data_IF_477281246060
#
_entry.id   IF_477281246060
#
_cell.length_a   1.000
_cell.length_b   1.000
_cell.length_c   1.000
_cell.angle_alpha   90.00
_cell.angle_beta   90.00
_cell.angle_gamma   90.00
#
_symmetry.space_group_name_H-M   'P 1'
#
loop_
_entity.id
_entity.type
_entity.pdbx_description
1 polymer ?
#
# COMPACT_ATOMS: atom_id res chain seq x y z
N UNK A 1 23.17 -25.85 16.99
CA UNK A 1 23.61 -24.87 16.38
C UNK A 1 22.07 -23.54 15.56
N UNK A 2 21.15 -24.65 15.41
CA UNK A 2 20.06 -23.86 14.59
C UNK A 2 19.08 -22.95 15.00
N UNK A 3 18.58 -23.33 16.44
CA UNK A 3 17.94 -22.36 17.05
C UNK A 3 17.83 -20.81 17.54
N UNK A 4 19.23 -20.34 17.63
CA UNK A 4 19.65 -19.30 17.90
C UNK A 4 19.31 -18.30 16.63
N UNK A 5 19.35 -18.98 15.18
CA UNK A 5 19.11 -18.39 13.97
C UNK A 5 17.85 -18.03 13.59
N UNK A 6 17.23 -18.84 13.93
CA UNK A 6 15.56 -18.23 13.78
C UNK A 6 14.91 -17.18 15.01
N UNK A 7 15.65 -16.91 15.83
CA UNK A 7 15.11 -15.95 16.64
C UNK A 7 16.00 -14.65 16.31
N UNK A 8 17.03 -15.00 15.79
CA UNK A 8 17.58 -13.65 15.30
C UNK A 8 16.92 -12.80 13.82
N UNK A 9 16.84 -13.59 12.89
CA UNK A 9 15.59 -13.62 12.26
C UNK A 9 14.45 -13.01 12.60
N UNK A 10 13.70 -14.08 13.31
CA UNK A 10 12.37 -13.22 14.03
C UNK A 10 12.11 -12.07 14.62
N UNK A 11 13.40 -11.74 15.26
CA UNK A 11 13.49 -10.11 15.66
C UNK A 11 13.62 -8.94 14.61
N UNK A 12 14.76 -9.34 13.44
CA UNK A 12 15.64 -8.52 13.09
C UNK A 12 13.92 -8.27 11.85
N UNK A 13 13.56 -9.16 11.55
CA UNK A 13 11.90 -8.74 10.81
C UNK A 13 10.84 -8.37 11.78
N UNK A 14 11.04 -8.54 13.26
CA UNK A 14 9.55 -7.96 13.48
C UNK A 14 10.11 -5.99 14.07
N UNK A 15 11.67 -5.62 13.72
CA UNK A 15 12.22 -4.69 14.14
C UNK A 15 11.69 -3.82 12.36
N UNK A 16 12.31 -4.87 11.55
CA UNK A 16 11.78 -4.04 10.32
C UNK A 16 10.49 -3.79 10.03
N UNK A 17 9.88 -4.68 10.22
CA UNK A 17 8.74 -4.04 9.77
C UNK A 17 7.70 -2.73 10.99
N UNK A 18 8.58 -3.15 11.88
CA UNK A 18 7.85 -1.38 12.96
C UNK A 18 8.42 -0.27 12.53
N UNK A 19 9.59 -0.32 11.55
CA UNK A 19 10.36 0.69 11.27
C UNK A 19 9.40 1.08 9.57
N UNK A 20 9.24 0.03 9.03
CA UNK A 20 8.51 0.16 7.74
C UNK A 20 7.18 1.05 8.15
N UNK A 21 6.53 0.36 8.84
CA UNK A 21 5.35 1.61 9.72
C UNK A 21 5.36 2.67 10.20
N UNK A 22 6.66 2.85 10.99
CA UNK A 22 7.08 4.21 11.59
C UNK A 22 7.04 5.26 10.43
N UNK A 23 8.24 4.92 8.96
CA UNK A 23 8.84 5.72 8.12
C UNK A 23 7.41 6.01 7.08
N UNK A 24 6.60 5.30 7.16
CA UNK A 24 5.20 5.34 6.12
C UNK A 24 4.60 6.49 7.38
N UNK A 25 4.46 6.42 8.61
CA UNK A 25 3.17 6.90 9.64
C UNK A 25 4.28 8.44 9.65
N UNK A 26 5.29 8.78 9.63
CA UNK A 26 6.21 10.21 9.11
C UNK A 26 5.84 10.93 8.20
N UNK A 27 4.92 10.51 7.06
CA UNK A 27 5.04 10.94 6.06
C UNK A 27 3.28 11.18 5.35
N UNK A 28 3.16 12.36 5.12
CA UNK A 28 1.76 12.94 5.11
C UNK A 28 0.78 11.96 4.30
N UNK A 29 -0.19 11.61 4.75
CA UNK A 29 -1.15 10.24 4.16
C UNK A 29 -1.07 10.57 2.69
N UNK A 30 -1.21 11.68 1.75
CA UNK A 30 -1.06 11.88 0.76
C UNK A 30 0.19 12.02 0.03
N UNK A 31 1.22 12.30 0.59
CA UNK A 31 2.21 12.15 -0.13
C UNK A 31 2.89 10.64 -0.43
N UNK A 32 2.70 9.92 0.92
CA UNK A 32 2.87 8.06 0.53
C UNK A 32 2.07 7.49 -0.36
N UNK A 33 0.67 7.56 -0.71
CA UNK A 33 -0.02 7.51 -1.82
C UNK A 33 0.90 7.46 -3.19
N UNK A 34 0.95 9.02 -3.32
CA UNK A 34 0.91 9.29 -4.35
C UNK A 34 2.65 8.99 -4.85
N UNK A 35 3.80 9.34 -3.82
CA UNK A 35 5.05 8.37 -4.35
C UNK A 35 5.23 7.59 -4.28
N UNK A 36 4.54 6.72 -3.11
CA UNK A 36 4.55 4.76 -3.57
C UNK A 36 4.00 4.09 -4.77
N UNK A 37 3.50 4.91 -5.64
CA UNK A 37 3.25 4.39 -7.00
C UNK A 37 4.19 4.87 -8.01
N UNK A 38 4.83 6.05 -7.64
CA UNK A 38 5.08 6.78 -8.60
C UNK A 38 6.82 6.28 -8.51
N UNK A 39 7.23 5.67 -7.09
CA UNK A 39 8.81 4.71 -6.63
C UNK A 39 7.96 2.98 -7.52
N UNK A 40 7.17 2.63 -7.20
CA UNK A 40 6.01 1.56 -8.33
C UNK A 40 6.85 1.45 -9.30
N UNK A 41 6.28 2.57 -9.79
CA UNK A 41 6.44 2.58 -11.67
C UNK A 41 8.37 2.58 -11.94
N UNK A 42 8.40 3.48 -11.36
CA UNK A 42 10.42 3.59 -11.35
C UNK A 42 11.13 1.86 -11.38
N UNK A 43 10.42 1.91 -10.10
CA UNK A 43 11.20 -0.01 -9.71
C UNK A 43 10.51 -0.86 -10.90
N UNK A 44 9.62 -0.47 -11.22
CA UNK A 44 9.03 -1.62 -12.61
C UNK A 44 9.68 -1.51 -13.34
N UNK A 45 10.04 -0.14 -14.16
CA UNK A 45 10.34 0.61 -15.24
C UNK A 45 11.64 -0.07 -15.19
N UNK A 46 12.21 0.31 -13.92
CA UNK A 46 13.87 -0.50 -14.20
C UNK A 46 14.03 -1.90 -13.97
N UNK A 47 13.11 -2.17 -14.16
CA UNK A 47 13.18 -4.08 -14.15
C UNK A 47 13.32 -4.37 -15.94
N UNK A 48 12.30 -3.91 -16.44
CA UNK A 48 12.51 -3.73 -17.86
C UNK A 48 13.78 -3.94 -18.40
N UNK A 49 15.19 -2.29 -17.75
CA UNK A 49 16.53 -2.47 -17.88
C UNK A 49 17.39 -3.49 -17.63
N UNK A 50 16.75 -3.92 -16.30
CA UNK A 50 17.76 -4.91 -15.61
C UNK A 50 18.02 -5.98 -15.70
N UNK A 51 17.32 -6.68 -16.56
CA UNK A 51 16.88 -7.71 -16.77
C UNK A 51 18.13 -8.29 -16.99
N UNK A 52 18.77 -7.82 -17.54
CA UNK A 52 20.41 -8.25 -17.91
C UNK A 52 20.71 -9.05 -16.79
N UNK A 53 20.85 -8.78 -15.81
CA UNK A 53 21.34 -9.01 -14.42
C UNK A 53 20.55 -9.78 -13.37
N UNK A 54 20.82 -11.01 -12.79
CA UNK A 54 19.66 -11.94 -11.90
C UNK A 54 19.99 -11.73 -10.84
N UNK A 55 20.83 -11.17 -10.33
CA UNK A 55 20.85 -10.08 -8.85
C UNK A 55 20.41 -8.94 -8.91
N UNK A 56 20.10 -8.59 -9.76
CA UNK A 56 19.61 -7.09 -9.83
C UNK A 56 17.99 -7.06 -9.73
N UNK A 57 17.13 -7.99 -10.78
CA UNK A 57 15.92 -8.82 -10.61
C UNK A 57 15.39 -8.98 -9.28
N UNK A 58 16.47 -9.72 -8.64
CA UNK A 58 16.17 -10.53 -7.08
C UNK A 58 15.65 -9.24 -6.19
N UNK A 59 16.72 -8.10 -5.92
CA UNK A 59 16.62 -6.76 -5.14
C UNK A 59 15.51 -5.88 -5.58
N UNK A 60 15.24 -5.81 -6.69
CA UNK A 60 14.13 -5.06 -7.23
C UNK A 60 12.03 -5.90 -6.99
N UNK A 61 13.08 -7.04 -6.77
CA UNK A 61 11.29 -7.47 -6.67
C UNK A 61 11.11 -7.47 -5.76
N UNK A 62 12.34 -8.25 -4.17
CA UNK A 62 12.32 -7.80 -3.17
C UNK A 62 11.49 -6.21 -2.34
N UNK A 63 11.79 -5.40 -2.90
CA UNK A 63 11.75 -4.23 -3.22
C UNK A 63 10.12 -3.92 -3.12
N UNK A 64 9.33 -4.09 -4.78
CA UNK A 64 8.59 -4.18 -5.23
C UNK A 64 7.70 -4.74 -4.21
N UNK A 65 8.06 -5.86 -3.62
CA UNK A 65 6.73 -6.63 -2.88
C UNK A 65 6.86 -5.75 -1.33
N UNK A 66 7.61 -5.50 -1.13
CA UNK A 66 7.67 -4.50 0.42
C UNK A 66 7.08 -3.21 0.39
N UNK A 67 6.84 -2.79 -0.94
CA UNK A 67 6.23 -1.29 -1.27
C UNK A 67 4.73 -1.54 -1.73
N UNK A 68 4.39 -2.97 -2.52
CA UNK A 68 2.91 -3.65 -2.52
C UNK A 68 2.49 -4.15 -1.45
N UNK A 69 3.32 -4.29 -0.36
CA UNK A 69 2.39 -4.37 1.15
C UNK A 69 1.96 -3.49 1.56
N UNK A 70 3.32 -2.47 1.78
CA UNK A 70 2.78 -1.19 2.43
C UNK A 70 1.62 -0.49 1.79
N UNK A 71 0.91 -0.47 0.85
CA UNK A 71 0.22 0.08 -0.22
C UNK A 71 -1.06 -0.65 0.24
N UNK A 72 -1.43 -2.28 0.15
CA UNK A 72 -2.44 -2.64 0.39
C UNK A 72 -2.45 -2.93 1.95
N UNK A 73 -1.62 -2.03 2.94
CA UNK A 73 -1.80 -1.91 4.64
C UNK A 73 -2.48 -0.42 4.71
N UNK A 74 -2.03 0.39 3.33
CA UNK A 74 -2.55 1.77 3.72
C UNK A 74 -4.03 1.71 4.22
N UNK A 75 -5.11 1.58 3.38
CA UNK A 75 -6.70 1.62 3.58
C UNK A 75 -6.83 0.74 5.18
N UNK A 76 -6.60 0.36 5.73
CA UNK A 76 -6.62 -0.43 6.97
C UNK A 76 -6.00 0.61 7.54
N UNK A 77 -5.32 0.96 7.50
CA UNK A 77 -4.54 1.57 8.47
C UNK A 77 -5.28 2.96 8.80
N UNK A 78 -5.69 3.58 7.73
CA UNK A 78 -6.36 4.97 7.43
C UNK A 78 -8.07 4.89 7.98
N UNK A 79 -8.81 3.46 7.79
CA UNK A 79 -10.05 3.35 8.32
C UNK A 79 -9.74 2.66 9.58
N UNK A 80 -8.35 2.55 10.56
CA UNK A 80 -8.32 2.53 11.73
C UNK A 80 -8.39 3.81 12.20
N UNK A 81 -7.94 4.84 11.85
CA UNK A 81 -7.72 6.72 12.26
C UNK A 81 -9.41 6.92 11.99
N UNK A 82 -9.79 6.71 10.58
CA UNK A 82 -11.14 7.27 11.29
C UNK A 82 -11.73 6.89 11.93
N UNK A 83 -12.25 5.64 12.46
CA UNK A 83 -12.96 5.17 13.64
C UNK A 83 -12.87 5.14 15.20
N UNK A 84 -11.48 5.66 14.80
CA UNK A 84 -11.20 6.74 16.54
C UNK A 84 -10.86 7.75 16.27
N UNK A 85 -11.73 8.51 15.95
CA UNK A 85 -11.91 10.21 15.60
C UNK A 85 -13.12 10.35 16.32
N UNK A 86 -13.63 10.99 17.31
CA UNK A 86 -14.47 11.02 17.75
C UNK A 86 -16.02 11.62 17.25
N UNK A 87 -16.19 12.23 16.17
CA UNK A 87 -16.99 12.65 14.91
C UNK A 87 -17.90 11.07 14.48
N UNK A 88 -17.24 10.06 14.72
CA UNK A 88 -18.21 8.67 14.41
C UNK A 88 -18.67 7.97 15.95
N UNK A 89 -18.63 8.48 16.67
CA UNK A 89 -19.11 8.08 17.85
C UNK A 89 -20.23 8.75 18.60
N UNK A 90 -20.04 10.13 18.31
CA UNK A 90 -21.19 11.49 18.69
C UNK A 90 -21.94 11.29 17.73
N UNK A 91 -22.11 10.88 16.69
CA UNK A 91 -22.92 10.99 15.71
C UNK A 91 -24.53 10.17 16.13
N UNK A 92 -25.57 11.39 15.71
CA UNK A 92 -26.75 11.36 16.36
C UNK A 92 -27.84 9.69 15.86
N UNK A 93 -27.10 9.19 15.16
CA UNK A 93 -27.43 7.79 14.61
C UNK A 93 -26.97 6.92 15.15
N UNK A 94 -27.51 5.53 16.11
CA UNK A 94 -26.62 4.56 16.48
C UNK A 94 -26.46 3.37 15.80
N UNK A 95 -25.94 3.78 14.39
CA UNK A 95 -25.20 2.47 13.58
C UNK A 95 -23.79 2.40 13.67
N UNK A 96 -23.53 1.86 14.81
CA UNK A 96 -22.02 1.38 15.21
C UNK A 96 -21.83 0.30 13.89
N UNK A 97 -21.01 0.59 12.84
CA UNK A 97 -20.62 -0.08 11.64
C UNK A 97 -19.59 -0.73 12.14
N UNK A 98 -18.81 -1.75 12.74
CA UNK A 98 -18.19 -2.16 12.92
C UNK A 98 -16.71 -2.67 12.30
N UNK A 99 -15.97 -1.95 12.46
CA UNK A 99 -13.84 -2.03 11.81
C UNK A 99 -14.01 -3.36 11.28
N UNK A 100 -14.66 -4.53 11.71
CA UNK A 100 -14.27 -5.43 11.06
C UNK A 100 -15.49 -5.88 10.11
N UNK A 101 -16.10 -5.16 9.37
CA UNK A 101 -16.74 -5.06 8.60
C UNK A 101 -16.39 -4.81 7.32
N UNK A 102 -15.71 -3.40 7.97
CA UNK A 102 -14.76 -2.56 6.48
C UNK A 102 -13.91 -2.96 6.15
N UNK A 103 -13.30 -3.57 6.98
CA UNK A 103 -11.49 -4.32 6.76
C UNK A 103 -12.49 -5.99 5.71
N UNK A 104 -13.32 -6.65 6.10
CA UNK A 104 -13.69 -7.59 5.25
C UNK A 104 -14.11 -7.38 3.71
N UNK A 105 -14.93 -5.87 3.82
CA UNK A 105 -15.30 -5.64 2.29
C UNK A 105 -13.94 -5.24 1.44
N UNK A 106 -12.61 -4.56 2.94
CA UNK A 106 -11.21 -4.15 1.59
C UNK A 106 -10.51 -5.22 0.98
N UNK A 107 -10.81 -6.06 2.05
CA UNK A 107 -10.09 -8.21 1.77
C UNK A 107 -10.75 -8.35 0.75
N UNK A 108 -12.39 -8.29 0.61
CA UNK A 108 -12.76 -8.83 -0.70
C UNK A 108 -12.60 -8.02 -1.89
N UNK A 109 -12.45 -6.64 -1.71
CA UNK A 109 -11.72 -5.78 -2.66
C UNK A 109 -10.14 -6.64 -4.04
N UNK A 110 -9.79 -6.92 -2.67
CA UNK A 110 -8.12 -7.12 -3.07
C UNK A 110 -8.51 -8.17 -3.52
N UNK A 111 -8.94 -9.74 -3.18
CA UNK A 111 -9.29 -10.84 -3.36
C UNK A 111 -9.36 -10.75 -5.21
N UNK A 112 -10.73 -9.89 -5.43
CA UNK A 112 -11.18 -9.48 -6.52
C UNK A 112 -10.27 -9.11 -7.59
N UNK A 113 -9.40 -8.32 -7.64
CA UNK A 113 -8.73 -7.57 -8.01
C UNK A 113 -7.57 -8.50 -8.56
N UNK A 114 -7.15 -9.27 -7.38
CA UNK A 114 -6.56 -10.43 -7.69
C UNK A 114 -6.65 -11.50 -8.49
N UNK A 115 -7.92 -11.74 -8.73
CA UNK A 115 -8.61 -12.96 -9.39
C UNK A 115 -8.36 -12.15 -11.03
N UNK A 116 -8.55 -10.96 -11.40
CA UNK A 116 -8.60 -10.28 -12.41
C UNK A 116 -7.08 -10.07 -13.00
N UNK A 117 -6.35 -9.74 -12.25
CA UNK A 117 -4.93 -9.60 -12.66
C UNK A 117 -4.45 -10.73 -13.27
N UNK A 118 -4.86 -12.29 -12.18
CA UNK A 118 -3.79 -13.23 -13.09
C UNK A 118 -4.70 -13.80 -14.21
N UNK A 119 -6.23 -13.42 -14.31
CA UNK A 119 -7.16 -14.27 -15.51
C UNK A 119 -6.54 -13.08 -16.65
N UNK A 120 -5.50 -11.90 -16.28
CA UNK A 120 -5.49 -10.95 -17.66
C UNK A 120 -3.83 -10.88 -17.77
N UNK A 121 -3.04 -11.12 -16.92
CA UNK A 121 -1.60 -11.19 -17.26
C UNK A 121 -1.61 -12.52 -18.09
N UNK A 122 -1.75 -13.85 -18.28
CA UNK A 122 -1.71 -14.69 -18.55
C UNK A 122 -1.74 -14.96 -19.79
N UNK A 123 -2.70 -14.93 -20.23
CA UNK A 123 -3.30 -14.35 -22.13
C UNK A 123 -2.45 -13.09 -22.78
N UNK A 124 -2.28 -12.31 -22.09
CA UNK A 124 -1.12 -10.73 -22.29
C UNK A 124 -0.25 -10.93 -23.14
N UNK A 125 0.46 -11.97 -22.09
CA UNK A 125 2.04 -12.67 -22.34
C UNK A 125 2.08 -13.19 -23.57
N UNK A 126 0.51 -14.85 -23.72
CA UNK A 126 1.12 -15.22 -24.54
C UNK A 126 0.82 -14.11 -26.31
N UNK A 127 -0.08 -13.21 -25.99
CA UNK A 127 -0.53 -12.90 -27.42
C UNK A 127 0.98 -11.83 -27.63
N UNK A 128 1.62 -11.22 -26.72
CA UNK A 128 2.93 -10.94 -27.02
C UNK A 128 3.79 -11.77 -27.02
N UNK A 129 4.14 -12.46 -26.51
CA UNK A 129 5.32 -13.29 -26.75
C UNK A 129 6.00 -12.80 -25.64
N UNK A 130 5.91 -11.61 -24.98
CA UNK A 130 6.81 -11.26 -24.15
C UNK A 130 6.51 -10.85 -22.66
N UNK A 131 7.27 -11.05 -21.00
CA UNK A 131 6.81 -10.91 -20.41
C UNK A 131 7.20 -9.52 -19.86
N UNK A 132 7.95 -9.08 -20.88
CA UNK A 132 8.73 -7.11 -20.50
C UNK A 132 7.02 -6.30 -20.96
N UNK A 133 6.21 -6.66 -21.64
CA UNK A 133 5.00 -5.95 -21.79
C UNK A 133 4.50 -6.21 -20.75
N UNK A 134 3.96 -7.05 -19.97
CA UNK A 134 3.49 -7.03 -17.95
C UNK A 134 4.40 -5.70 -17.49
N UNK A 135 5.14 -5.59 -17.23
CA UNK A 135 6.18 -5.13 -16.84
C UNK A 135 6.06 -3.16 -17.11
N UNK A 136 6.00 -3.15 -18.59
CA UNK A 136 5.95 -1.64 -18.81
C UNK A 136 4.58 -1.40 -18.60
N UNK A 137 3.45 -2.26 -19.06
CA UNK A 137 2.06 -2.04 -19.20
C UNK A 137 1.82 -1.82 -17.24
N UNK A 138 2.55 -2.55 -16.67
CA UNK A 138 2.69 -2.65 -14.86
C UNK A 138 3.16 -0.80 -14.72
N UNK A 139 3.76 -0.45 -15.13
CA UNK A 139 4.62 0.99 -15.11
C UNK A 139 3.74 1.93 -15.26
N UNK A 140 2.89 1.94 -16.68
CA UNK A 140 2.23 2.65 -16.85
C UNK A 140 1.11 2.65 -16.22
N UNK A 141 0.44 1.87 -15.67
CA UNK A 141 -1.46 1.69 -14.92
C UNK A 141 -0.61 1.98 -13.11
N UNK A 142 0.91 2.17 -12.76
CA UNK A 142 0.98 2.64 -11.87
C UNK A 142 1.45 4.38 -12.20
N UNK A 143 1.65 4.62 -12.93
CA UNK A 143 1.79 6.31 -13.17
C UNK A 143 0.05 7.02 -13.61
N UNK A 144 -0.74 5.89 -14.22
CA UNK A 144 -1.82 6.70 -13.91
C UNK A 144 -2.63 6.09 -12.75
N UNK A 145 -2.00 5.58 -11.95
CA UNK A 145 -2.79 5.58 -11.14
C UNK A 145 -2.09 6.61 -9.98
N UNK A 146 -1.32 6.89 -10.02
CA UNK A 146 -0.59 8.33 -9.09
C UNK A 146 -1.19 9.68 -9.68
N UNK A 147 -1.39 9.85 -11.05
CA UNK A 147 -2.32 10.68 -11.36
C UNK A 147 -3.53 10.56 -11.00
N UNK A 148 -4.53 9.52 -11.06
CA UNK A 148 -5.78 9.72 -10.70
C UNK A 148 -5.28 9.81 -8.57
N UNK A 149 -4.33 9.30 -8.21
CA UNK A 149 -4.49 9.57 -6.73
C UNK A 149 -4.33 10.84 -6.20
N UNK A 150 -3.34 11.55 -6.84
CA UNK A 150 -3.34 13.14 -6.95
C UNK A 150 -4.44 13.74 -7.28
N UNK A 151 -5.47 13.43 -7.93
CA UNK A 151 -6.54 14.13 -8.29
C UNK A 151 -7.46 13.86 -7.53
N UNK A 152 -8.14 12.72 -7.29
CA UNK A 152 -8.52 12.55 -5.97
C UNK A 152 -8.58 12.07 -5.47
N UNK A 153 -7.48 12.16 -4.23
CA UNK A 153 -6.99 12.19 -2.85
C UNK A 153 -7.55 13.96 -2.22
N UNK A 154 -8.69 14.31 -2.32
CA UNK A 154 -8.44 15.30 -1.12
C UNK A 154 -9.14 14.47 0.49
N UNK A 155 -7.95 14.24 1.10
CA UNK A 155 -8.45 13.93 2.10
C UNK A 155 -7.99 15.58 3.09
N UNK A 156 -9.03 16.57 3.44
CA UNK A 156 -9.77 17.33 4.40
C UNK A 156 -9.10 16.37 5.58
N UNK A 157 -7.81 16.13 6.30
CA UNK A 157 -7.43 15.84 7.80
C UNK A 157 -6.99 17.03 8.33
N UNK A 158 -8.52 17.60 9.27
CA UNK A 158 -9.09 18.92 10.02
C UNK A 158 -7.84 18.51 10.72
N UNK A 159 -6.87 19.52 11.58
CA UNK A 159 -5.75 19.30 12.00
C UNK A 159 -6.45 19.01 13.67
N UNK A 160 -5.66 17.91 14.28
CA UNK A 160 -5.99 17.41 15.51
C UNK A 160 -6.04 18.36 16.29
N UNK A 161 -5.34 19.68 16.51
CA UNK A 161 -5.01 21.08 16.86
C UNK A 161 -6.16 21.72 17.93
N UNK A 162 -6.94 21.98 16.36
CA UNK A 162 -8.37 22.58 17.12
C UNK A 162 -9.64 21.63 17.62
N UNK A 163 -9.50 20.73 17.99
CA UNK A 163 -10.24 19.74 19.25
C UNK A 163 -9.99 20.26 20.89
N UNK A 164 -8.46 20.14 20.96
CA UNK A 164 -8.38 20.61 21.94
C UNK A 164 -8.29 21.83 22.75
N UNK A 165 -8.15 22.61 21.93
CA UNK A 165 -8.76 24.37 21.68
C UNK A 165 -10.20 24.59 22.31
N UNK A 166 -10.98 23.75 21.48
CA UNK A 166 -12.71 24.16 21.55
C UNK A 166 -13.07 23.29 22.66
N UNK A 167 -12.40 22.33 22.92
CA UNK A 167 -12.89 21.61 24.44
C UNK A 167 -12.74 22.39 25.33
N UNK A 168 -11.33 23.27 25.46
CA UNK A 168 -11.27 23.82 26.64
C UNK A 168 -11.18 25.43 26.68
N UNK A 169 -11.92 26.49 25.78
CA UNK A 169 -13.07 27.32 25.98
C UNK A 169 -14.26 27.45 25.89
#
# INVERSE_FOLDING_TARGET
MQPTVNILIGVTSHRLSRDIFKAASYVSHRTVYVFGQLFFAICTGSMALVTWTPIGTMVLCSSFGVMFFILLTMPSCLISVYHESEQYVSGKRGYRRGIGKDIACIGVQIFIAQIIDSTIVGPLVIWFGSHLVIVLLSSLLAFLAAIYSSLFVVYEIKPRREIVDNQNA
#
